data_IF_743789587763
#
_entry.id   IF_743789587763
#
_cell.length_a   1.000
_cell.length_b   1.000
_cell.length_c   1.000
_cell.angle_alpha   90.00
_cell.angle_beta   90.00
_cell.angle_gamma   90.00
#
_symmetry.space_group_name_H-M   'P 1'
#
loop_
_entity.id
_entity.type
_entity.pdbx_description
1 polymer ?
#
# COMPACT_ATOMS: atom_id res chain seq x y z
N UNK A 1 -7.65 22.43 -11.12
CA UNK A 1 -7.62 22.60 -9.73
C UNK A 1 -8.68 21.68 -9.26
N UNK A 2 -9.95 22.01 -9.78
CA UNK A 2 -11.32 21.28 -9.30
C UNK A 2 -10.89 20.21 -9.43
N UNK A 3 -10.63 19.24 -10.20
CA UNK A 3 -10.41 17.67 -10.74
C UNK A 3 -9.71 17.44 -9.97
N UNK A 4 -8.24 17.60 -9.85
CA UNK A 4 -7.58 17.48 -8.27
C UNK A 4 -7.75 17.55 -7.09
N UNK A 5 -8.66 18.90 -6.91
CA UNK A 5 -9.21 18.60 -5.38
C UNK A 5 -10.08 16.73 -5.94
N UNK A 6 -11.08 16.54 -6.26
CA UNK A 6 -12.02 15.67 -6.39
C UNK A 6 -11.04 14.37 -6.55
N UNK A 7 -9.82 14.34 -7.10
CA UNK A 7 -8.91 13.14 -6.96
C UNK A 7 -8.35 12.80 -5.62
N UNK A 8 -7.95 13.93 -4.88
CA UNK A 8 -7.72 14.07 -3.79
C UNK A 8 -8.21 13.63 -2.21
N UNK A 9 -9.52 13.93 -2.47
CA UNK A 9 -10.88 13.15 -2.14
C UNK A 9 -11.21 11.82 -2.13
N UNK A 10 -10.91 11.38 -3.28
CA UNK A 10 -11.40 9.91 -3.48
C UNK A 10 -10.21 9.75 -2.87
N UNK A 11 -8.89 10.00 -3.37
CA UNK A 11 -7.98 8.82 -2.73
C UNK A 11 -7.69 9.19 -1.16
N UNK A 12 -8.15 9.97 -0.64
CA UNK A 12 -8.65 9.81 1.15
C UNK A 12 -9.30 9.24 1.63
N UNK A 13 -10.81 9.27 1.49
CA UNK A 13 -12.00 8.77 1.66
C UNK A 13 -11.80 7.08 1.00
N UNK A 14 -11.59 6.88 -0.41
CA UNK A 14 -11.67 5.62 -0.54
C UNK A 14 -10.96 4.49 0.63
N UNK A 15 -9.76 4.95 1.28
CA UNK A 15 -9.08 4.24 2.22
C UNK A 15 -10.39 4.19 3.42
N UNK A 16 -11.17 5.58 3.88
CA UNK A 16 -12.02 5.49 5.16
C UNK A 16 -13.14 4.35 4.55
N UNK A 17 -13.46 4.90 3.94
CA UNK A 17 -14.60 3.36 3.19
C UNK A 17 -14.80 2.03 3.11
N UNK A 18 -13.22 1.60 2.65
CA UNK A 18 -12.69 0.23 2.66
C UNK A 18 -12.69 -0.24 4.80
N UNK A 19 -12.15 0.54 5.19
CA UNK A 19 -11.66 0.42 6.81
C UNK A 19 -13.48 0.44 7.32
N UNK A 20 -14.09 1.04 7.40
CA UNK A 20 -14.88 1.58 8.32
C UNK A 20 -16.46 0.90 7.73
N UNK A 21 -16.51 0.67 6.21
CA UNK A 21 -17.85 0.36 5.21
C UNK A 21 -18.36 1.44 4.62
N UNK A 22 -19.98 1.61 5.41
CA UNK A 22 -20.35 2.44 5.24
C UNK A 22 -19.83 5.00 5.78
N UNK A 23 -19.47 4.92 4.70
CA UNK A 23 -19.47 6.49 5.55
C UNK A 23 -20.36 7.74 5.06
N UNK A 24 -20.04 9.09 5.32
CA UNK A 24 -20.78 10.52 5.20
C UNK A 24 -20.18 10.47 3.71
N UNK A 25 -20.38 10.60 2.53
CA UNK A 25 -19.82 11.23 1.52
C UNK A 25 -20.37 11.80 0.40
N UNK A 26 -21.99 11.72 0.16
CA UNK A 26 -22.23 11.98 -1.41
C UNK A 26 -22.96 13.58 -0.78
N UNK A 27 -23.73 13.62 0.62
CA UNK A 27 -24.50 14.64 0.96
C UNK A 27 -23.73 15.46 1.86
N UNK A 28 -22.10 15.66 1.63
CA UNK A 28 -21.50 16.10 2.63
C UNK A 28 -21.36 17.94 2.50
N UNK A 29 -21.35 17.81 1.37
CA UNK A 29 -21.87 19.67 1.00
C UNK A 29 -23.66 19.73 0.22
N UNK A 30 -24.20 20.74 1.03
CA UNK A 30 -25.22 20.93 0.83
C UNK A 30 -25.39 21.62 -0.91
N UNK A 31 -26.48 21.40 -1.11
CA UNK A 31 -26.74 22.63 -2.75
C UNK A 31 -26.37 23.94 -3.06
N UNK A 32 -26.22 24.54 -1.74
CA UNK A 32 -25.88 26.01 -1.52
C UNK A 32 -24.33 25.86 -1.27
N UNK A 33 -23.80 24.64 -1.17
CA UNK A 33 -22.18 24.76 -1.09
C UNK A 33 -21.77 24.86 1.04
N UNK A 34 -23.16 24.73 1.41
CA UNK A 34 -22.88 24.64 3.11
C UNK A 34 -22.65 23.61 3.64
N UNK A 35 -21.23 23.22 4.57
CA UNK A 35 -21.48 22.12 4.91
C UNK A 35 -22.08 21.30 6.05
N UNK A 36 -23.16 20.14 6.04
CA UNK A 36 -23.94 19.72 6.85
C UNK A 36 -23.44 19.05 7.70
N UNK A 37 -24.04 19.45 9.31
CA UNK A 37 -23.67 18.66 10.78
C UNK A 37 -24.20 17.71 11.02
N UNK A 38 -25.33 17.06 9.83
CA UNK A 38 -26.42 15.78 9.96
C UNK A 38 -26.03 15.21 9.12
N UNK A 39 -25.28 14.21 8.61
CA UNK A 39 -25.35 13.96 7.01
C UNK A 39 -25.43 12.48 7.60
N UNK A 40 -26.15 11.79 6.56
CA UNK A 40 -26.72 10.28 6.85
C UNK A 40 -25.52 9.58 6.14
N UNK A 41 -25.64 8.50 6.37
CA UNK A 41 -24.18 7.74 5.62
C UNK A 41 -24.68 7.07 4.34
N UNK A 42 -23.47 7.05 3.59
CA UNK A 42 -23.77 6.46 2.01
C UNK A 42 -23.68 5.02 2.54
N UNK A 43 -24.12 3.85 1.94
CA UNK A 43 -23.29 2.23 1.71
C UNK A 43 -22.64 2.63 1.14
N UNK A 44 -21.25 1.55 1.48
CA UNK A 44 -20.02 1.34 0.60
C UNK A 44 -20.19 1.49 -1.01
N UNK A 45 -21.42 0.98 -1.21
CA UNK A 45 -21.54 0.18 -2.38
C UNK A 45 -22.22 2.19 -3.45
N UNK A 46 -22.95 2.74 -2.64
CA UNK A 46 -23.06 3.67 -3.21
C UNK A 46 -22.01 5.05 -3.12
N UNK A 47 -20.98 5.13 -2.38
CA UNK A 47 -19.65 5.54 -2.07
C UNK A 47 -18.60 4.84 -3.58
N UNK A 48 -18.35 3.71 -3.56
CA UNK A 48 -17.73 3.52 -4.92
C UNK A 48 -18.35 3.93 -6.02
N UNK A 49 -19.83 3.38 -6.09
CA UNK A 49 -20.30 4.37 -7.50
C UNK A 49 -20.05 5.97 -7.51
N UNK A 50 -19.98 7.07 -6.60
CA UNK A 50 -20.23 8.15 -6.76
C UNK A 50 -18.25 8.55 -7.30
N UNK A 51 -17.00 8.18 -6.47
CA UNK A 51 -15.87 7.73 -6.50
C UNK A 51 -15.60 7.14 -7.69
N UNK A 52 -15.85 6.45 -8.21
CA UNK A 52 -15.48 6.31 -10.11
C UNK A 52 -16.37 7.01 -10.86
N UNK A 53 -17.11 7.73 -10.62
CA UNK A 53 -17.68 8.68 -11.81
C UNK A 53 -17.22 10.17 -11.44
N UNK A 54 -16.80 10.16 -9.92
CA UNK A 54 -15.54 11.39 -10.41
C UNK A 54 -14.44 11.34 -10.73
N UNK A 55 -13.75 9.64 -10.23
CA UNK A 55 -12.76 9.46 -11.52
C UNK A 55 -13.00 9.61 -12.70
N UNK A 56 -13.93 9.37 -13.33
CA UNK A 56 -14.19 9.01 -14.93
C UNK A 56 -14.24 11.06 -15.09
N UNK A 57 -14.47 11.80 -14.06
CA UNK A 57 -14.64 13.27 -14.72
C UNK A 57 -13.27 14.10 -14.42
N UNK A 58 -12.54 13.58 -13.61
CA UNK A 58 -11.16 13.82 -13.13
C UNK A 58 -10.46 13.67 -14.18
N UNK A 59 -10.33 12.00 -14.75
CA UNK A 59 -9.21 11.52 -15.94
C UNK A 59 -9.92 12.08 -17.52
N UNK A 60 -10.78 12.92 -17.55
CA UNK A 60 -11.59 13.57 -18.76
C UNK A 60 -10.77 14.41 -18.59
N UNK A 61 -10.89 15.20 -17.66
CA UNK A 61 -10.41 16.72 -17.62
C UNK A 61 -8.77 16.94 -17.82
N UNK A 62 -8.18 15.58 -16.62
CA UNK A 62 -6.79 15.39 -16.95
C UNK A 62 -6.38 15.14 -18.49
N UNK A 63 -6.97 14.26 -19.15
CA UNK A 63 -6.54 13.96 -20.28
C UNK A 63 -6.64 14.88 -21.44
N UNK A 64 -7.50 16.22 -21.30
CA UNK A 64 -7.41 17.37 -21.96
C UNK A 64 -6.23 17.96 -21.84
N UNK A 65 -5.77 18.33 -20.58
CA UNK A 65 -4.85 19.64 -20.26
C UNK A 65 -3.16 18.10 -19.53
N UNK A 66 -3.11 17.13 -20.19
CA UNK A 66 -1.77 16.41 -19.96
C UNK A 66 -0.38 17.40 -20.06
N UNK A 67 0.02 18.25 -21.04
CA UNK A 67 1.01 19.33 -21.10
C UNK A 67 1.19 20.20 -20.92
N UNK A 68 -0.14 20.97 -19.80
CA UNK A 68 -0.37 21.61 -19.42
C UNK A 68 0.98 21.90 -18.12
N UNK A 69 1.68 22.64 -17.98
CA UNK A 69 2.31 22.86 -17.16
C UNK A 69 1.77 24.09 -15.96
N UNK A 70 1.24 24.28 -14.78
CA UNK A 70 0.53 25.52 -14.70
C UNK A 70 1.60 26.14 -13.04
N UNK A 71 2.71 27.14 -13.49
CA UNK A 71 3.72 27.26 -12.57
C UNK A 71 2.74 27.67 -10.87
N UNK A 72 1.80 28.16 -11.42
CA UNK A 72 1.26 28.59 -9.65
C UNK A 72 1.33 27.26 -8.43
N UNK A 73 0.44 26.38 -9.31
CA UNK A 73 0.18 25.11 -8.91
C UNK A 73 1.68 23.82 -8.17
N UNK A 74 2.88 23.97 -9.15
CA UNK A 74 3.47 23.39 -9.19
C UNK A 74 4.39 23.80 -7.43
N UNK A 75 4.19 24.92 -7.51
CA UNK A 75 4.82 25.22 -5.45
C UNK A 75 3.52 24.73 -4.58
N UNK A 76 2.91 23.98 -4.95
CA UNK A 76 1.91 23.07 -3.82
C UNK A 76 1.41 22.43 -3.74
N UNK A 77 1.86 21.11 -5.21
CA UNK A 77 2.07 20.35 -5.84
C UNK A 77 3.43 18.94 -4.94
N UNK A 78 3.36 18.65 -3.66
CA UNK A 78 4.13 18.06 -3.25
C UNK A 78 4.41 16.70 -3.73
N UNK A 79 3.82 16.05 -4.70
CA UNK A 79 3.55 14.99 -5.37
C UNK A 79 4.28 14.74 -6.63
N UNK A 80 3.89 15.23 -7.63
CA UNK A 80 4.47 15.55 -8.62
C UNK A 80 4.99 16.80 -9.35
N UNK A 81 4.76 17.98 -8.71
CA UNK A 81 5.20 19.08 -9.27
C UNK A 81 4.59 19.93 -10.45
N UNK A 82 3.34 19.38 -10.21
CA UNK A 82 2.40 19.87 -11.33
C UNK A 82 2.33 19.17 -12.96
N UNK A 83 2.86 17.90 -12.83
CA UNK A 83 3.24 16.73 -13.64
C UNK A 83 1.01 16.40 -13.81
N UNK A 84 1.47 16.74 -15.00
CA UNK A 84 -0.63 16.50 -14.90
C UNK A 84 -0.38 14.84 -15.83
N UNK A 85 0.05 14.53 -16.90
CA UNK A 85 0.18 13.25 -17.05
C UNK A 85 0.93 12.25 -16.02
N UNK A 86 1.41 12.24 -14.99
CA UNK A 86 1.62 11.41 -13.68
C UNK A 86 0.75 11.50 -12.48
N UNK A 87 -0.31 12.68 -12.53
CA UNK A 87 -1.93 12.79 -12.16
C UNK A 87 -3.17 11.53 -12.57
N UNK A 88 -2.95 11.89 -14.00
CA UNK A 88 -3.71 11.04 -15.21
C UNK A 88 -3.32 9.87 -15.24
N UNK A 89 -1.82 9.32 -14.94
CA UNK A 89 -1.89 8.02 -14.64
C UNK A 89 -2.11 7.23 -13.31
N UNK A 90 -2.18 8.48 -12.13
CA UNK A 90 -2.33 7.88 -10.57
C UNK A 90 -3.83 7.93 -10.78
N UNK A 91 -4.40 8.74 -11.33
CA UNK A 91 -5.99 8.81 -11.39
C UNK A 91 -6.22 7.28 -12.30
N UNK A 92 -6.07 6.79 -12.72
CA UNK A 92 -6.28 5.53 -13.50
C UNK A 92 -5.82 4.47 -12.84
N UNK A 93 -4.56 4.35 -11.83
CA UNK A 93 -3.80 3.55 -10.88
C UNK A 93 -5.18 3.20 -9.86
N UNK A 94 -5.97 4.65 -9.22
CA UNK A 94 -7.00 4.35 -8.55
C UNK A 94 -7.91 3.64 -8.89
N UNK A 95 -8.37 4.19 -10.03
CA UNK A 95 -9.56 3.09 -10.94
C UNK A 95 -9.37 1.61 -10.87
N UNK A 96 -7.63 1.59 -11.30
CA UNK A 96 -7.95 -0.16 -11.63
C UNK A 96 -7.76 -0.70 -9.81
N UNK A 97 -7.39 -0.11 -8.89
CA UNK A 97 -7.28 -0.43 -7.80
C UNK A 97 -9.10 -0.60 -7.12
N UNK A 98 -9.68 0.24 -7.60
CA UNK A 98 -11.28 0.59 -7.38
C UNK A 98 -11.50 -1.29 -7.54
N UNK A 99 -11.31 -1.47 -9.00
CA UNK A 99 -11.78 -2.36 -10.29
C UNK A 99 -11.33 -3.72 -9.49
N UNK A 100 -10.51 -3.96 -9.09
CA UNK A 100 -9.96 -4.86 -7.91
C UNK A 100 -10.24 -5.13 -7.08
N UNK A 101 -11.07 -4.32 -6.13
CA UNK A 101 -11.75 -4.36 -4.86
C UNK A 101 -13.30 -4.29 -5.18
N UNK A 102 -13.38 -4.71 -6.57
CA UNK A 102 -15.04 -4.58 -6.64
C UNK A 102 -15.25 -5.99 -7.01
N UNK A 103 -13.87 -6.85 -7.44
CA UNK A 103 -13.81 -7.73 -8.44
C UNK A 103 -15.02 -8.86 -8.28
N UNK A 104 -15.28 -9.34 -6.70
CA UNK A 104 -16.25 -10.54 -6.26
C UNK A 104 -17.69 -9.98 -5.86
N UNK A 105 -17.85 -8.28 -5.99
CA UNK A 105 -19.34 -8.23 -5.77
C UNK A 105 -19.95 -7.34 -6.69
N UNK A 106 -18.75 -6.54 -8.04
CA UNK A 106 -19.35 -6.52 -9.19
C UNK A 106 -18.56 -6.74 -10.20
N UNK A 107 -18.29 -7.68 -11.09
CA UNK A 107 -17.29 -8.32 -11.63
C UNK A 107 -17.56 -7.97 -12.78
N UNK A 108 -18.34 -7.13 -13.47
CA UNK A 108 -18.72 -7.16 -14.75
C UNK A 108 -18.12 -5.64 -14.87
N UNK A 109 -18.64 -4.65 -13.60
CA UNK A 109 -17.89 -3.19 -13.82
C UNK A 109 -16.83 -3.25 -13.66
N UNK A 110 -15.93 -4.14 -12.86
CA UNK A 110 -14.80 -4.54 -12.41
C UNK A 110 -14.09 -4.52 -13.35
N UNK A 111 -14.32 -5.40 -14.65
CA UNK A 111 -13.65 -5.70 -15.68
C UNK A 111 -13.41 -4.55 -16.66
N UNK A 112 -14.60 -3.93 -16.85
CA UNK A 112 -14.92 -2.98 -17.66
C UNK A 112 -13.88 -1.60 -17.15
N UNK A 113 -14.07 -1.55 -15.80
CA UNK A 113 -12.79 -0.43 -14.96
C UNK A 113 -11.71 -0.26 -15.20
N UNK A 114 -11.11 -1.67 -15.03
CA UNK A 114 -10.05 -2.33 -15.23
C UNK A 114 -8.88 -1.66 -16.44
N UNK A 115 -10.39 -2.42 -17.38
CA UNK A 115 -9.34 -2.86 -18.69
C UNK A 115 -9.42 -1.43 -19.31
N UNK A 116 -10.39 -0.62 -18.92
CA UNK A 116 -10.14 0.98 -19.24
C UNK A 116 -9.15 1.85 -19.09
N UNK A 117 -9.07 1.36 -17.66
CA UNK A 117 -7.79 2.51 -16.90
C UNK A 117 -6.71 1.97 -17.31
N UNK A 118 -6.18 0.44 -17.23
CA UNK A 118 -4.74 -0.30 -18.39
C UNK A 118 -4.70 0.54 -19.75
N UNK A 119 -5.95 0.55 -20.59
CA UNK A 119 -5.50 0.77 -21.70
C UNK A 119 -5.20 2.30 -21.73
N UNK A 120 -5.78 3.36 -20.64
CA UNK A 120 -5.82 4.80 -20.63
C UNK A 120 -4.51 4.78 -20.50
N UNK A 121 -3.46 4.44 -19.75
CA UNK A 121 -2.27 4.50 -19.03
C UNK A 121 -2.54 4.50 -17.55
N UNK A 122 -1.76 3.07 -16.72
CA UNK A 122 -1.45 3.34 -15.42
C UNK A 122 -0.01 3.75 -15.50
N UNK A 123 0.07 3.82 -13.36
CA UNK A 123 1.86 3.87 -13.47
C UNK A 123 1.96 2.41 -13.41
N UNK A 124 3.57 2.62 -14.24
CA UNK A 124 4.45 1.58 -14.85
C UNK A 124 5.67 1.37 -14.47
N UNK A 125 6.54 2.40 -14.07
CA UNK A 125 7.53 3.02 -13.63
C UNK A 125 7.58 3.17 -12.19
N UNK A 126 8.92 3.44 -11.38
CA UNK A 126 8.69 4.03 -10.27
C UNK A 126 9.37 5.26 -10.50
N UNK A 127 9.52 5.58 -11.58
CA UNK A 127 9.27 7.14 -11.88
C UNK A 127 8.15 7.80 -11.67
N UNK A 128 6.69 7.53 -11.85
CA UNK A 128 5.73 7.66 -11.50
C UNK A 128 4.87 7.33 -10.33
N UNK A 129 6.11 7.04 -9.32
CA UNK A 129 5.35 6.41 -7.76
C UNK A 129 4.60 7.84 -7.25
N UNK A 130 3.82 7.70 -6.36
CA UNK A 130 2.99 8.53 -6.10
C UNK A 130 3.72 8.89 -4.75
N UNK A 131 4.22 9.68 -4.74
CA UNK A 131 5.49 9.64 -3.29
C UNK A 131 4.97 11.40 -2.49
N UNK A 132 4.03 11.62 -1.87
CA UNK A 132 3.84 12.94 -1.07
C UNK A 132 5.08 13.40 -0.13
N UNK A 133 6.14 13.83 -0.42
CA UNK A 133 6.90 14.89 0.33
C UNK A 133 6.43 15.45 1.25
N UNK A 134 7.15 15.47 2.44
CA UNK A 134 6.23 16.03 3.89
C UNK A 134 7.10 17.01 4.38
N UNK A 135 7.41 18.22 5.25
CA UNK A 135 8.50 18.87 6.15
C UNK A 135 8.28 17.89 7.03
N UNK A 136 7.39 16.96 7.65
CA UNK A 136 7.62 16.44 8.87
C UNK A 136 6.62 15.25 8.78
N UNK A 137 6.85 13.85 8.64
CA UNK A 137 6.23 12.89 8.85
C UNK A 137 6.11 11.98 10.28
N UNK A 138 5.21 12.50 10.51
CA UNK A 138 4.48 12.27 11.85
C UNK A 138 4.31 10.91 12.18
N UNK A 139 3.63 10.25 10.96
CA UNK A 139 4.16 8.91 11.52
C UNK A 139 5.52 8.10 11.83
N UNK A 140 6.27 8.54 11.89
CA UNK A 140 8.05 8.05 12.21
C UNK A 140 7.63 8.45 13.76
N UNK A 141 7.22 9.62 14.04
CA UNK A 141 6.65 9.71 16.05
C UNK A 141 6.21 8.17 16.37
N UNK A 142 5.74 7.82 15.95
CA UNK A 142 4.17 6.62 16.41
C UNK A 142 5.61 5.46 16.66
N UNK A 143 6.40 5.25 15.64
CA UNK A 143 7.41 4.09 15.38
C UNK A 143 8.63 4.38 16.40
N UNK A 144 9.29 5.37 15.98
CA UNK A 144 10.61 5.85 16.99
C UNK A 144 10.59 6.78 18.38
N UNK A 145 9.37 7.66 18.53
CA UNK A 145 9.63 8.11 19.38
C UNK A 145 8.67 7.77 20.60
N UNK A 146 6.85 7.57 20.66
CA UNK A 146 6.14 6.68 21.53
C UNK A 146 6.33 5.49 21.01
N UNK A 147 7.00 4.37 20.58
CA UNK A 147 7.28 3.36 20.77
C UNK A 147 5.73 2.38 20.56
N UNK A 148 4.86 3.00 20.31
CA UNK A 148 3.32 2.42 20.04
C UNK A 148 3.23 0.90 19.71
N UNK A 149 4.24 0.81 18.13
CA UNK A 149 3.64 0.30 17.10
C UNK A 149 5.12 -0.63 16.03
N UNK A 150 4.64 -2.18 16.50
CA UNK A 150 5.61 -2.61 15.79
C UNK A 150 4.99 -3.36 14.57
N UNK A 151 6.08 -3.61 13.77
CA UNK A 151 6.09 -4.84 12.46
C UNK A 151 4.89 -5.89 12.52
N UNK A 152 4.51 -6.09 12.28
CA UNK A 152 2.96 -7.32 12.31
C UNK A 152 4.02 -8.86 11.81
N UNK A 153 3.65 -9.70 12.54
CA UNK A 153 4.40 -11.29 12.46
C UNK A 153 4.27 -11.57 11.17
N UNK A 154 3.24 -11.74 10.74
CA UNK A 154 2.66 -11.94 9.44
C UNK A 154 3.56 -11.79 8.35
N UNK A 155 3.92 -10.52 7.95
CA UNK A 155 5.49 -10.06 6.65
C UNK A 155 6.29 -10.57 7.28
N UNK A 156 7.12 -10.33 8.44
CA UNK A 156 8.30 -10.88 8.61
C UNK A 156 8.18 -11.87 8.87
N UNK A 157 7.40 -13.31 9.05
CA UNK A 157 7.20 -14.84 8.70
C UNK A 157 7.37 -14.86 7.09
N UNK A 158 6.57 -13.83 6.34
CA UNK A 158 7.13 -14.24 5.16
C UNK A 158 8.47 -13.54 4.55
N UNK A 159 9.05 -12.47 4.79
CA UNK A 159 10.14 -11.90 4.56
C UNK A 159 11.58 -12.60 5.25
N UNK A 160 11.56 -13.33 5.99
CA UNK A 160 12.86 -14.30 7.15
C UNK A 160 12.56 -15.41 5.81
N UNK A 161 11.07 -15.88 5.77
CA UNK A 161 11.45 -17.37 4.92
C UNK A 161 11.51 -17.33 3.58
N UNK A 162 11.56 -16.11 3.13
CA UNK A 162 11.61 -16.19 1.39
C UNK A 162 13.51 -15.59 1.41
N UNK A 163 13.79 -15.44 2.74
CA UNK A 163 15.32 -14.76 2.67
C UNK A 163 14.95 -13.42 1.74
N UNK A 164 14.06 -12.83 1.86
CA UNK A 164 13.64 -11.47 0.78
C UNK A 164 14.38 -9.76 1.31
N UNK A 165 15.61 -9.67 0.58
CA UNK A 165 16.66 -8.61 1.04
C UNK A 165 16.09 -7.13 0.90
N UNK A 166 14.63 -7.23 0.71
CA UNK A 166 13.65 -5.78 0.91
C UNK A 166 13.87 -5.72 2.63
N UNK A 167 13.71 -6.79 3.38
CA UNK A 167 13.40 -5.99 4.72
C UNK A 167 14.41 -5.37 5.44
N UNK A 168 15.69 -5.41 4.95
CA UNK A 168 17.24 -4.61 5.55
C UNK A 168 17.02 -3.12 4.92
N UNK A 169 15.70 -2.78 4.26
CA UNK A 169 15.26 -1.79 4.42
C UNK A 169 14.22 -1.18 4.44
N UNK A 170 13.38 -2.18 4.83
CA UNK A 170 12.25 -2.16 5.67
C UNK A 170 12.40 -1.70 7.03
N UNK A 171 13.12 -3.02 7.49
CA UNK A 171 12.68 -3.09 9.21
C UNK A 171 13.99 -2.76 9.71
N UNK A 172 13.98 -2.44 11.07
CA UNK A 172 15.09 -2.73 11.97
C UNK A 172 15.36 -3.99 12.41
N UNK A 173 16.75 -4.52 12.89
CA UNK A 173 16.62 -5.45 13.40
C UNK A 173 17.10 -5.70 15.04
N UNK A 174 16.40 -6.83 15.58
CA UNK A 174 16.25 -6.96 16.79
C UNK A 174 17.11 -8.76 17.02
N UNK A 175 17.44 -8.33 18.62
CA UNK A 175 18.17 -10.04 19.13
C UNK A 175 16.54 -10.81 18.87
N UNK A 176 16.92 -11.87 18.24
CA UNK A 176 16.05 -13.21 17.75
C UNK A 176 17.08 -14.40 18.51
N UNK A 177 16.66 -15.26 18.76
CA UNK A 177 17.10 -16.79 18.94
C UNK A 177 17.33 -17.31 17.92
N UNK A 178 18.69 -18.46 17.74
CA UNK A 178 18.72 -18.61 16.80
C UNK A 178 19.49 -20.06 17.10
N UNK A 179 19.58 -21.25 16.95
CA UNK A 179 20.30 -22.66 17.13
C UNK A 179 21.95 -21.88 16.56
N UNK A 180 23.03 -21.59 17.54
CA UNK A 180 24.32 -22.04 16.55
C UNK A 180 25.07 -22.80 17.13
N UNK A 181 25.24 -23.95 16.69
CA UNK A 181 26.35 -24.93 17.48
C UNK A 181 25.63 -25.76 17.93
N UNK A 182 24.48 -25.99 17.91
CA UNK A 182 22.98 -26.66 19.14
C UNK A 182 22.92 -25.87 20.31
N UNK A 183 23.42 -24.39 20.22
CA UNK A 183 23.16 -23.58 21.43
C UNK A 183 22.41 -22.70 20.93
N UNK A 184 21.14 -22.22 22.12
CA UNK A 184 20.36 -20.90 22.04
C UNK A 184 21.48 -19.63 22.18
N UNK A 185 21.45 -18.83 20.77
CA UNK A 185 22.35 -18.28 20.72
C UNK A 185 21.22 -16.66 20.43
N UNK A 186 21.68 -15.68 20.85
CA UNK A 186 20.97 -14.55 20.52
C UNK A 186 21.94 -13.52 19.06
N UNK A 187 21.14 -13.22 17.89
CA UNK A 187 21.70 -13.24 16.81
C UNK A 187 20.39 -11.74 16.21
N UNK A 188 21.37 -10.85 15.74
CA UNK A 188 20.64 -9.85 14.78
C UNK A 188 19.95 -10.09 13.96
N UNK A 189 18.30 -10.23 14.36
CA UNK A 189 17.22 -10.82 13.15
C UNK A 189 16.19 -9.67 13.19
N UNK A 190 15.21 -10.18 12.56
CA UNK A 190 13.66 -9.01 12.36
C UNK A 190 12.43 -10.47 13.28
N UNK A 191 12.08 -9.87 13.91
CA UNK A 191 11.01 -10.29 15.02
C UNK A 191 9.94 -9.18 14.72
N UNK A 192 8.25 -10.17 14.23
CA UNK A 192 7.77 -8.55 13.92
C UNK A 192 6.26 -9.71 15.24
N UNK A 193 5.47 -8.46 15.82
CA UNK A 193 4.51 -8.75 16.80
C UNK A 193 3.00 -9.48 16.22
N UNK A 194 2.78 -10.73 16.62
CA UNK A 194 1.31 -10.78 16.57
C UNK A 194 0.39 -10.09 16.86
N UNK A 195 -0.63 -9.94 15.56
CA UNK A 195 -1.97 -9.30 15.98
C UNK A 195 -3.07 -10.44 16.75
N UNK A 196 -3.11 -9.35 17.75
CA UNK A 196 -4.20 -10.14 18.96
C UNK A 196 -3.52 -10.50 20.08
N UNK A 197 -2.47 -10.52 20.24
CA UNK A 197 -1.84 -10.57 21.37
C UNK A 197 -1.87 -9.37 22.75
N UNK A 198 -1.90 -10.09 24.04
CA UNK A 198 -1.86 -9.13 24.73
C UNK A 198 -0.72 -8.47 25.10
N UNK A 199 -0.41 -7.28 25.49
CA UNK A 199 0.94 -7.02 26.09
C UNK A 199 0.68 -5.85 27.03
N UNK A 200 0.69 -6.48 27.72
CA UNK A 200 0.45 -5.75 29.49
C UNK A 200 1.37 -4.59 29.46
N UNK A 201 2.55 -4.37 29.05
CA UNK A 201 3.36 -3.31 29.42
C UNK A 201 4.63 -3.07 28.29
N UNK A 202 4.27 -2.45 27.27
CA UNK A 202 4.75 -2.12 25.63
C UNK A 202 6.70 -1.94 26.20
N UNK A 203 6.79 -0.85 27.48
CA UNK A 203 7.94 -1.21 27.39
C UNK A 203 9.06 -2.33 27.70
N UNK A 204 8.62 -3.45 28.27
CA UNK A 204 8.98 -4.51 28.50
C UNK A 204 9.14 -5.47 27.06
N UNK A 205 8.34 -4.77 25.99
CA UNK A 205 8.56 -5.63 24.54
C UNK A 205 9.18 -5.12 23.96
N UNK A 206 8.93 -3.49 23.65
CA UNK A 206 9.11 -2.77 22.86
C UNK A 206 10.45 -2.99 21.70
N UNK A 207 12.00 -3.58 22.16
CA UNK A 207 12.68 -3.55 22.04
C UNK A 207 13.34 -5.12 21.43
N UNK A 208 11.88 -5.69 21.52
CA UNK A 208 12.49 -7.10 21.03
C UNK A 208 11.56 -7.52 19.57
N UNK A 209 10.87 -6.16 18.93
CA UNK A 209 10.06 -6.44 17.50
C UNK A 209 10.84 -5.61 16.59
N UNK A 210 10.88 -5.93 15.46
CA UNK A 210 11.47 -4.67 14.74
C UNK A 210 10.43 -3.88 14.18
N UNK A 211 11.06 -2.81 13.97
CA UNK A 211 10.02 -1.12 13.68
C UNK A 211 10.38 -1.06 12.12
N UNK A 212 9.42 -0.85 11.11
CA UNK A 212 10.01 0.09 9.94
C UNK A 212 10.72 1.10 10.50
N UNK A 213 11.99 0.95 9.31
CA UNK A 213 12.91 1.87 8.96
C UNK A 213 12.32 3.52 8.16
N UNK A 214 12.17 4.81 9.21
CA UNK A 214 11.54 5.77 8.77
C UNK A 214 12.16 6.71 9.79
N UNK A 215 12.20 7.84 8.78
CA UNK A 215 12.34 9.27 9.17
C UNK A 215 11.54 10.46 9.42
N UNK A 216 12.03 11.82 9.94
CA UNK A 216 11.22 12.76 10.04
C UNK A 216 10.68 12.89 8.82
N UNK A 217 11.49 13.12 7.80
CA UNK A 217 11.94 13.39 5.86
C UNK A 217 11.77 12.33 5.51
N UNK A 218 10.90 10.81 5.84
CA UNK A 218 9.80 9.96 5.02
C UNK A 218 8.72 10.43 4.09
N UNK A 219 9.44 10.18 3.20
CA UNK A 219 7.69 10.86 1.99
C UNK A 219 6.93 9.69 1.81
N UNK A 220 5.47 9.92 1.71
CA UNK A 220 4.22 9.28 2.12
C UNK A 220 4.06 8.38 0.60
N UNK A 221 3.84 7.11 0.60
CA UNK A 221 3.79 6.24 -0.28
C UNK A 221 1.82 5.86 -0.49
N UNK A 222 2.02 6.67 -2.02
CA UNK A 222 0.51 6.90 -1.93
C UNK A 222 0.11 5.34 -2.55
N UNK A 223 0.63 5.43 -3.76
CA UNK A 223 0.71 4.02 -5.26
C UNK A 223 2.13 3.88 -5.29
N UNK A 224 2.47 3.15 -5.72
CA UNK A 224 3.51 2.60 -6.36
C UNK A 224 3.37 1.57 -7.80
N UNK A 225 4.34 1.50 -8.44
CA UNK A 225 4.71 0.83 -9.67
C UNK A 225 4.27 -0.35 -9.63
N UNK A 226 5.22 -1.36 -8.25
CA UNK A 226 5.21 -2.35 -7.77
C UNK A 226 3.32 -3.14 -7.76
N UNK A 227 2.76 -1.88 -6.99
CA UNK A 227 1.42 -2.34 -6.16
C UNK A 227 0.31 -2.59 -8.05
N UNK A 228 0.70 -1.56 -8.76
CA UNK A 228 -0.29 -1.19 -9.68
C UNK A 228 0.12 -2.62 -10.77
N UNK A 229 1.07 -3.07 -10.58
CA UNK A 229 1.70 -3.98 -11.68
C UNK A 229 0.86 -5.66 -11.54
N UNK A 230 1.16 -5.71 -9.53
CA UNK A 230 0.15 -6.51 -8.82
C UNK A 230 -1.05 -6.39 -9.68
N UNK A 231 -1.64 -5.36 -9.37
CA UNK A 231 -3.29 -5.58 -9.75
C UNK A 231 -3.63 -6.24 -11.53
N UNK A 232 -2.59 -5.79 -12.52
CA UNK A 232 -2.89 -5.97 -13.21
C UNK A 232 -2.58 -7.34 -13.50
N UNK A 233 -1.55 -8.14 -13.19
CA UNK A 233 -1.21 -9.71 -12.85
C UNK A 233 -2.67 -9.95 -12.57
N UNK A 234 -3.06 -9.78 -11.42
CA UNK A 234 -4.60 -10.32 -10.50
C UNK A 234 -5.40 -10.17 -11.09
N UNK A 235 -5.75 -9.07 -12.26
CA UNK A 235 -6.38 -8.81 -13.42
C UNK A 235 -6.19 -9.76 -14.58
N UNK A 236 -5.38 -9.91 -15.15
CA UNK A 236 -4.65 -11.18 -15.76
C UNK A 236 -5.29 -12.64 -15.70
N UNK A 237 -5.17 -12.66 -14.29
CA UNK A 237 -5.37 -14.27 -14.25
C UNK A 237 -6.70 -14.20 -13.72
N UNK A 238 -7.58 -13.09 -14.14
CA UNK A 238 -9.11 -13.37 -13.67
C UNK A 238 -9.26 -13.20 -15.73
N UNK A 239 -8.18 -13.35 -16.66
CA UNK A 239 -9.07 -13.45 -17.93
C UNK A 239 -9.48 -11.83 -18.61
N UNK A 240 -8.69 -10.79 -17.44
CA UNK A 240 -8.98 -9.69 -18.57
C UNK A 240 -7.97 -8.84 -19.04
N UNK A 241 -8.08 -8.04 -19.75
CA UNK A 241 -7.13 -7.45 -20.69
C UNK A 241 -6.45 -6.48 -20.26
N UNK A 242 -5.02 -7.07 -19.57
CA UNK A 242 -4.37 -6.36 -18.32
C UNK A 242 -2.62 -5.66 -19.14
N UNK A 243 -2.39 -5.86 -20.35
CA UNK A 243 -1.86 -5.43 -21.18
C UNK A 243 0.02 -6.29 -21.04
N UNK A 244 -0.38 -7.84 -20.50
CA UNK A 244 0.33 -8.98 -20.28
C UNK A 244 -0.08 -10.18 -19.85
N UNK A 245 0.56 -10.61 -20.18
CA UNK A 245 0.33 -12.43 -19.17
C UNK A 245 0.29 -12.22 -17.84
N UNK A 246 -0.44 -12.76 -16.93
CA UNK A 246 -0.69 -12.88 -15.47
C UNK A 246 0.52 -12.81 -15.18
N UNK A 247 1.74 -13.86 -15.04
CA UNK A 247 3.03 -14.64 -14.68
C UNK A 247 3.94 -13.28 -15.31
N UNK A 248 4.07 -13.03 -16.06
CA UNK A 248 5.46 -11.66 -16.64
C UNK A 248 4.85 -10.46 -15.94
N UNK A 249 3.52 -9.90 -15.88
CA UNK A 249 3.09 -8.98 -14.97
C UNK A 249 3.57 -9.31 -13.46
N UNK A 250 3.40 -10.68 -13.07
CA UNK A 250 3.88 -10.74 -11.64
C UNK A 250 5.44 -10.99 -11.21
N UNK A 251 6.13 -11.30 -12.26
CA UNK A 251 7.40 -11.04 -11.59
C UNK A 251 7.94 -9.78 -12.31
N UNK A 252 7.81 -8.94 -13.33
CA UNK A 252 7.42 -7.44 -13.40
C UNK A 252 6.97 -6.88 -12.02
N UNK A 253 6.21 -6.92 -11.61
CA UNK A 253 6.18 -6.38 -10.25
C UNK A 253 7.01 -6.64 -9.08
N UNK A 254 7.16 -7.90 -8.77
CA UNK A 254 8.45 -8.37 -7.92
C UNK A 254 9.59 -7.66 -8.78
N UNK A 255 10.46 -7.64 -9.38
CA UNK A 255 11.72 -6.49 -10.24
C UNK A 255 11.52 -4.64 -10.29
N UNK A 256 9.71 -4.94 -9.90
CA UNK A 256 9.63 -2.90 -9.37
C UNK A 256 9.77 -2.53 -8.11
N UNK A 257 9.43 -3.80 -7.32
CA UNK A 257 9.65 -3.60 -5.49
C UNK A 257 11.19 -3.60 -5.09
N UNK A 258 12.20 -4.79 -6.33
CA UNK A 258 13.33 -4.66 -6.05
C UNK A 258 14.29 -3.18 -6.21
N UNK A 259 13.53 -2.84 -7.55
CA UNK A 259 14.23 -1.28 -7.98
C UNK A 259 14.20 -0.34 -7.15
N UNK A 260 12.56 -0.39 -6.30
CA UNK A 260 12.58 0.94 -5.74
C UNK A 260 13.00 0.79 -4.17
N UNK A 261 13.34 -0.90 -3.62
CA UNK A 261 14.46 -0.60 -2.42
C UNK A 261 15.90 -0.75 -2.61
N UNK A 262 16.09 -0.66 -3.95
CA UNK A 262 17.45 -0.15 -4.17
C UNK A 262 18.44 -1.93 -4.00
N UNK A 263 17.69 -2.96 -4.36
CA UNK A 263 18.07 -4.37 -3.55
C UNK A 263 18.48 -4.88 -5.11
N UNK A 264 19.24 -6.23 -5.36
CA UNK A 264 19.45 -6.77 -6.37
C UNK A 264 18.70 -8.59 -6.22
N UNK A 265 18.91 -9.16 -6.79
CA UNK A 265 18.49 -10.56 -6.67
C UNK A 265 16.82 -11.23 -7.16
N UNK A 266 16.48 -10.36 -7.21
CA UNK A 266 14.85 -10.24 -8.03
C UNK A 266 15.08 -11.65 -8.96
N UNK A 267 15.75 -11.89 -9.82
CA UNK A 267 15.38 -12.70 -10.88
C UNK A 267 15.38 -14.29 -10.02
N UNK A 268 16.57 -14.43 -8.37
CA UNK A 268 16.84 -15.88 -7.82
C UNK A 268 15.67 -15.80 -7.19
N UNK A 269 15.34 -14.59 -6.69
CA UNK A 269 13.87 -14.57 -5.79
C UNK A 269 12.81 -15.38 -6.47
N UNK A 270 12.64 -14.72 -7.46
CA UNK A 270 11.53 -15.28 -8.63
C UNK A 270 11.48 -16.78 -9.10
N UNK A 271 12.69 -17.42 -8.95
CA UNK A 271 13.17 -18.82 -9.28
C UNK A 271 13.17 -19.60 -8.21
N UNK A 272 12.73 -19.21 -6.95
CA UNK A 272 12.89 -20.03 -6.15
C UNK A 272 11.25 -20.70 -5.72
N UNK A 273 11.81 -21.90 -5.40
CA UNK A 273 10.05 -22.81 -6.01
C UNK A 273 9.92 -23.61 -4.23
N UNK A 274 11.39 -23.08 -3.39
CA UNK A 274 11.60 -23.90 -2.38
C UNK A 274 11.14 -23.13 -0.83
N UNK A 275 11.42 -21.92 -1.03
CA UNK A 275 11.14 -21.04 -0.04
C UNK A 275 9.93 -21.18 0.83
N UNK A 276 9.42 -21.27 1.73
CA UNK A 276 8.17 -20.85 2.33
C UNK A 276 8.17 -19.71 3.88
N UNK A 277 6.99 -19.21 4.09
CA UNK A 277 6.84 -18.59 5.25
C UNK A 277 7.84 -19.24 6.06
N UNK A 278 8.74 -18.58 7.02
CA UNK A 278 9.53 -18.96 8.83
C UNK A 278 7.87 -19.11 9.77
N UNK A 279 7.59 -20.32 10.23
CA UNK A 279 7.01 -20.43 11.32
C UNK A 279 7.32 -19.04 12.40
N UNK A 280 6.33 -18.79 13.05
CA UNK A 280 6.51 -17.95 13.50
C UNK A 280 6.92 -18.40 15.21
N UNK A 281 7.84 -17.28 15.83
CA UNK A 281 8.79 -17.61 16.87
C UNK A 281 8.23 -16.43 17.72
N UNK A 282 7.85 -16.13 18.82
CA UNK A 282 7.42 -15.68 19.92
C UNK A 282 9.17 -15.03 20.27
N UNK A 283 9.89 -13.86 20.34
CA UNK A 283 10.67 -13.72 20.56
C UNK A 283 11.05 -13.37 22.71
N UNK A 284 9.43 -13.10 23.07
CA UNK A 284 9.41 -13.14 24.48
C UNK A 284 8.79 -14.37 24.73
N UNK A 285 9.61 -15.73 25.66
CA UNK A 285 9.29 -16.72 26.06
C UNK A 285 7.64 -16.69 27.22
N UNK A 286 7.61 -15.09 27.24
CA UNK A 286 6.25 -15.41 28.43
C UNK A 286 4.99 -15.27 27.87
N UNK A 287 4.97 -14.95 26.59
CA UNK A 287 3.66 -14.84 25.43
C UNK A 287 3.39 -16.29 24.67
N UNK A 288 4.45 -16.65 24.68
CA UNK A 288 4.62 -17.80 23.79
C UNK A 288 3.62 -19.11 24.14
N UNK A 289 3.64 -19.54 25.51
CA UNK A 289 3.43 -20.80 26.30
C UNK A 289 2.06 -21.45 25.67
N UNK A 290 2.34 -22.43 24.11
CA UNK A 290 0.95 -22.97 24.15
C UNK A 290 0.25 -22.23 22.47
N UNK A 291 1.14 -21.41 21.82
CA UNK A 291 0.97 -21.06 20.16
C UNK A 291 1.83 -20.68 19.36
N UNK A 292 1.92 -21.84 19.11
CA UNK A 292 2.76 -22.11 17.77
C UNK A 292 1.31 -21.92 16.81
N UNK A 293 1.11 -20.55 16.10
CA UNK A 293 1.00 -20.73 14.75
C UNK A 293 2.01 -20.91 13.78
N UNK A 294 1.60 -21.68 12.70
CA UNK A 294 2.14 -22.20 11.67
C UNK A 294 1.05 -21.20 10.62
N UNK A 295 2.08 -20.52 10.05
CA UNK A 295 1.31 -19.76 8.85
C UNK A 295 1.54 -20.44 7.41
N UNK A 296 0.50 -21.37 6.79
CA UNK A 296 0.49 -22.54 6.69
C UNK A 296 -0.25 -21.90 5.30
#
# INVERSE_FOLDING_TARGET
>A
ALALGKLLRVAVMHRVTDMFGPIPYSKVVDKLGGISLSVPYDSQEEVYKQMLKELNEVTDVLKENLDLDPETFRKFDDVYYGNMSKWYKYANSLKLRFALRMAYVDPITAQQVAEAAVQAGVITSNDDNALLTVEENRASMIFNDWNDHRVGADIICYMNGYNDPRREKMFTTVKVKETVGGKPTDVDGYAGVRIGIDVPNKDNVKDRYSKPITSTTSPYMWINAAEITFLRAEGALRGWGMGGEAKALYEQAINLSFEQYGVSGADTYIADATSQPQAYTDPTDSYSAGQTSSIT
#
